data_IF_984268701244
#
_entry.id   IF_984268701244
#
_cell.length_a   1.000
_cell.length_b   1.000
_cell.length_c   1.000
_cell.angle_alpha   90.00
_cell.angle_beta   90.00
_cell.angle_gamma   90.00
#
_symmetry.space_group_name_H-M   'P 1'
#
loop_
_entity.id
_entity.type
_entity.pdbx_description
1 polymer ?
#
# COMPACT_ATOMS: atom_id res chain seq x y z
N UNK A 1 17.94 8.76 16.88
CA UNK A 1 16.36 8.47 16.61
C UNK A 1 16.64 7.29 15.18
N UNK A 2 16.24 5.92 15.81
CA UNK A 2 15.96 4.82 14.08
C UNK A 2 15.33 5.49 13.67
N UNK A 3 15.72 6.34 12.58
CA UNK A 3 14.84 6.88 11.20
C UNK A 3 14.55 5.51 10.56
N UNK A 4 13.98 4.37 11.40
CA UNK A 4 13.81 2.95 10.53
C UNK A 4 12.22 2.82 10.69
N UNK A 5 11.40 3.22 9.63
CA UNK A 5 10.23 2.86 9.65
C UNK A 5 9.73 1.22 9.67
N UNK A 6 9.12 0.95 10.27
CA UNK A 6 7.81 -0.33 9.68
C UNK A 6 7.47 -0.36 8.47
N UNK A 7 7.71 -1.42 7.31
CA UNK A 7 7.30 -1.62 6.26
C UNK A 7 6.02 -2.87 5.61
N UNK A 8 4.88 -2.14 5.82
CA UNK A 8 3.86 -3.08 5.30
C UNK A 8 2.84 -3.56 4.23
N UNK A 9 2.80 -4.13 3.37
CA UNK A 9 2.50 -4.55 2.17
C UNK A 9 0.59 -4.81 2.36
N UNK A 10 -0.50 -4.42 1.98
CA UNK A 10 -1.48 -4.62 1.50
C UNK A 10 -2.07 -5.21 0.30
N UNK A 11 -2.32 -6.03 0.25
CA UNK A 11 -2.90 -6.36 -0.81
C UNK A 11 -4.41 -6.24 -0.58
N UNK A 12 -4.76 -5.69 -1.90
CA UNK A 12 -6.85 -5.76 -2.32
C UNK A 12 -6.85 -4.12 -1.46
N UNK A 13 -5.95 -3.26 -1.70
CA UNK A 13 -6.15 -2.08 -1.00
C UNK A 13 -6.84 -1.18 -1.46
N UNK A 14 -7.01 -1.31 -2.94
CA UNK A 14 -8.86 -0.28 -3.12
C UNK A 14 -10.07 -0.50 -2.83
N UNK A 15 -9.94 -2.43 -2.45
CA UNK A 15 -11.19 -2.67 -1.73
C UNK A 15 -11.42 -2.38 -0.38
N UNK A 16 -12.67 -2.47 0.17
CA UNK A 16 -13.56 -2.18 1.21
C UNK A 16 -12.73 -2.23 2.53
N UNK A 17 -12.23 -3.42 2.74
CA UNK A 17 -10.86 -3.64 3.97
C UNK A 17 -10.01 -2.98 4.31
N UNK A 18 -9.19 -2.81 2.66
CA UNK A 18 -7.95 -2.91 2.30
C UNK A 18 -7.73 -1.50 2.26
N UNK A 19 -8.25 -0.22 1.70
CA UNK A 19 -8.34 0.78 1.64
C UNK A 19 -8.33 1.59 3.44
N UNK A 20 -9.56 0.77 3.89
CA UNK A 20 -9.61 1.76 5.66
C UNK A 20 -8.09 1.06 6.30
N UNK A 21 -7.91 0.02 6.11
CA UNK A 21 -6.52 -0.90 6.80
C UNK A 21 -4.95 0.92 6.28
N UNK A 22 -5.22 0.54 5.02
CA UNK A 22 -4.14 1.31 4.30
C UNK A 22 -3.79 2.80 5.52
N UNK A 23 -5.28 3.37 4.95
CA UNK A 23 -5.52 4.60 5.83
C UNK A 23 -5.00 4.78 7.22
N UNK A 24 -5.47 3.97 8.26
CA UNK A 24 -5.53 3.70 9.41
C UNK A 24 -3.77 3.70 9.48
N UNK A 25 -3.46 2.79 9.23
CA UNK A 25 -1.33 2.37 9.45
C UNK A 25 -0.81 3.65 7.93
N UNK A 26 -1.22 4.53 7.20
CA UNK A 26 -0.30 5.50 6.79
C UNK A 26 -0.54 6.59 7.95
N UNK A 27 -1.51 6.41 9.09
CA UNK A 27 -1.70 7.77 9.74
C UNK A 27 -0.61 7.91 11.02
N UNK A 28 0.58 6.58 10.94
CA UNK A 28 1.29 6.29 11.95
C UNK A 28 2.57 6.76 11.54
N UNK A 29 3.54 7.38 11.82
CA UNK A 29 4.87 7.28 11.48
C UNK A 29 5.84 6.99 11.24
N UNK A 30 5.46 5.57 12.11
CA UNK A 30 6.29 4.73 12.42
C UNK A 30 6.13 3.78 10.90
N UNK A 31 5.36 3.79 10.59
CA UNK A 31 5.09 2.88 9.35
C UNK A 31 4.97 3.64 7.67
N UNK A 32 5.82 2.47 7.01
CA UNK A 32 5.62 2.89 5.43
C UNK A 32 4.55 1.77 4.77
N UNK A 33 3.64 2.31 4.15
CA UNK A 33 2.65 1.39 4.10
C UNK A 33 2.74 1.70 2.39
N UNK A 34 2.46 0.11 1.80
CA UNK A 34 2.87 0.24 0.53
C UNK A 34 0.98 -0.83 -0.14
N UNK A 35 0.47 -0.44 -0.78
CA UNK A 35 -0.80 -0.71 -1.26
C UNK A 35 -1.13 -1.18 -2.51
N UNK A 36 -1.18 -2.23 -2.47
CA UNK A 36 -1.34 -3.16 -3.96
C UNK A 36 -2.96 -3.07 -4.67
N UNK A 37 -3.47 -2.76 -5.65
CA UNK A 37 -4.28 -2.64 -6.13
C UNK A 37 -4.15 -3.13 -8.12
N UNK A 38 -5.09 -3.96 -8.44
CA UNK A 38 -5.34 -4.61 -9.77
C UNK A 38 -4.40 -2.52 -10.64
N UNK A 39 -5.54 -1.77 -10.50
CA UNK A 39 -5.54 -0.51 -11.24
C UNK A 39 -4.46 0.56 -10.35
N UNK A 40 -3.89 1.26 -10.43
CA UNK A 40 -3.45 2.28 -9.71
C UNK A 40 -4.75 3.20 -9.44
N UNK A 41 -5.37 3.32 -8.12
CA UNK A 41 -6.53 4.19 -7.61
C UNK A 41 -5.37 5.43 -7.59
N UNK A 42 -6.55 6.72 -8.66
CA UNK A 42 -6.27 8.04 -8.61
C UNK A 42 -4.80 8.55 -7.97
N UNK A 43 -3.68 9.35 -8.25
CA UNK A 43 -3.08 9.52 -7.79
C UNK A 43 -2.68 11.24 -6.91
N UNK A 44 -4.34 11.16 -5.87
CA UNK A 44 -4.89 11.67 -5.51
C UNK A 44 -4.49 11.72 -4.27
N UNK A 45 -3.82 10.90 -3.54
CA UNK A 45 -3.58 10.23 -2.14
C UNK A 45 -2.44 10.89 -1.58
N UNK A 46 -2.25 11.83 -1.32
CA UNK A 46 -1.21 12.35 -0.79
C UNK A 46 -0.91 11.71 0.46
N UNK A 47 -1.53 11.09 1.10
CA UNK A 47 -1.29 10.20 2.46
C UNK A 47 -0.44 9.70 2.70
N UNK A 48 0.74 9.61 2.15
CA UNK A 48 1.96 9.07 3.16
C UNK A 48 1.95 7.78 2.29
N UNK A 49 1.23 6.91 1.43
CA UNK A 49 0.96 5.69 0.81
C UNK A 49 1.05 5.37 -0.18
N UNK A 50 1.90 4.46 -0.60
CA UNK A 50 2.91 4.08 -1.96
C UNK A 50 1.33 3.34 -2.42
N UNK A 51 1.30 3.65 -3.55
CA UNK A 51 0.22 2.63 -4.29
C UNK A 51 0.96 1.67 -5.63
N UNK A 52 0.74 0.29 -5.77
CA UNK A 52 1.26 -0.13 -6.87
C UNK A 52 0.64 -1.11 -7.72
N UNK A 53 0.24 -0.90 -8.49
CA UNK A 53 0.10 -1.92 -9.59
C UNK A 53 0.55 -3.32 -9.87
N UNK A 54 -0.51 -4.49 -8.82
CA UNK A 54 -0.39 -5.77 -9.19
C UNK A 54 -1.39 -7.03 -9.02
N UNK A 55 -1.31 -7.79 -9.81
CA UNK A 55 -2.17 -8.58 -9.80
C UNK A 55 -1.70 -9.97 -8.79
N UNK A 56 -2.28 -10.33 -7.73
CA UNK A 56 -2.20 -11.52 -7.28
C UNK A 56 -2.17 -12.99 -8.02
N UNK A 57 -2.32 -12.95 -9.29
CA UNK A 57 -2.77 -14.27 -9.75
C UNK A 57 -1.58 -14.53 -10.95
N UNK A 58 -1.10 -13.33 -10.98
CA UNK A 58 0.19 -13.54 -12.10
C UNK A 58 1.41 -12.66 -11.31
N UNK A 59 1.82 -13.75 -10.83
CA UNK A 59 3.83 -13.78 -10.14
C UNK A 59 4.59 -12.84 -11.11
N UNK A 60 4.65 -12.16 -11.60
CA UNK A 60 5.61 -11.64 -12.12
C UNK A 60 5.20 -10.25 -12.38
N UNK A 61 4.25 -9.72 -11.63
CA UNK A 61 3.43 -8.32 -11.19
C UNK A 61 3.90 -7.95 -9.80
N UNK A 62 4.21 -9.54 -9.08
CA UNK A 62 4.38 -9.24 -7.87
C UNK A 62 5.65 -8.73 -7.80
N UNK A 63 7.13 -9.42 -8.74
CA UNK A 63 8.26 -9.76 -8.32
C UNK A 63 8.73 -8.08 -8.05
N UNK A 64 7.88 -7.00 -8.73
CA UNK A 64 8.94 -5.99 -8.29
C UNK A 64 8.04 -5.12 -6.81
N UNK A 65 7.37 -5.78 -6.43
CA UNK A 65 6.64 -5.28 -4.95
C UNK A 65 8.05 -4.98 -3.84
#
# INVERSE_FOLDING_TARGET
>A
MNDQKNKVLIAGASGISGSYITQELASYSDWQVIGLARTNPRADSDNGTLFLAADMLNPSSLEQV
#
